data_IF_606673598823
#
_entry.id   IF_606673598823
#
_cell.length_a   1.000
_cell.length_b   1.000
_cell.length_c   1.000
_cell.angle_alpha   90.00
_cell.angle_beta   90.00
_cell.angle_gamma   90.00
#
_symmetry.space_group_name_H-M   'P 1'
#
loop_
_entity.id
_entity.type
_entity.pdbx_description
1 polymer ?
#
# COMPACT_ATOMS: atom_id res chain seq x y z
N UNK A 1 1.37 -15.68 16.82
CA UNK A 1 0.18 -15.93 17.16
C UNK A 1 -1.13 -15.53 15.75
N UNK A 2 -1.98 -16.42 15.58
CA UNK A 2 -2.47 -16.36 13.56
C UNK A 2 -3.04 -14.94 13.90
N UNK A 3 -3.94 -14.76 14.77
CA UNK A 3 -5.14 -14.06 15.82
C UNK A 3 -4.41 -12.70 15.85
N UNK A 4 -2.84 -12.38 15.99
CA UNK A 4 -2.46 -11.23 16.50
C UNK A 4 -1.91 -10.40 15.12
N UNK A 5 -2.95 -9.83 14.67
CA UNK A 5 -2.41 -9.01 13.97
C UNK A 5 -2.76 -7.62 14.05
N UNK A 6 -3.22 -6.48 13.29
CA UNK A 6 -3.08 -5.01 13.90
C UNK A 6 -4.36 -4.53 13.55
N UNK A 7 -5.50 -5.14 12.83
CA UNK A 7 -6.88 -5.15 13.01
C UNK A 7 -7.50 -5.52 14.27
N UNK A 8 -6.92 -6.88 14.72
CA UNK A 8 -7.86 -7.44 15.68
C UNK A 8 -6.87 -6.23 17.20
N UNK A 9 -5.60 -5.75 16.96
CA UNK A 9 -5.05 -5.00 17.71
C UNK A 9 -6.32 -3.85 17.85
N UNK A 10 -6.27 -2.89 16.82
CA UNK A 10 -7.15 -1.72 16.75
C UNK A 10 -8.55 -1.68 16.77
N UNK A 11 -9.47 -2.99 16.72
CA UNK A 11 -10.35 -3.07 17.16
C UNK A 11 -10.86 -3.51 18.73
N UNK A 12 -9.25 -4.39 18.95
CA UNK A 12 -9.21 -4.57 20.65
C UNK A 12 -9.23 -2.65 21.59
N UNK A 13 -8.36 -2.14 20.81
CA UNK A 13 -7.95 -0.69 21.99
C UNK A 13 -9.02 0.64 21.50
N UNK A 14 -10.29 0.19 20.43
CA UNK A 14 -10.69 0.93 20.39
C UNK A 14 -11.89 0.02 21.32
N UNK A 15 -11.71 -0.25 22.40
CA UNK A 15 -13.39 -0.53 23.15
C UNK A 15 -12.85 -0.16 24.50
N UNK A 16 -13.53 0.78 25.53
CA UNK A 16 -13.34 1.18 26.54
C UNK A 16 -13.32 0.33 27.94
N UNK A 17 -14.03 -1.19 27.82
CA UNK A 17 -14.40 -1.91 29.03
C UNK A 17 -13.18 -3.15 28.09
N UNK A 18 -12.18 -3.77 29.42
CA UNK A 18 -11.72 -4.65 29.15
C UNK A 18 -12.13 -5.51 28.54
N UNK A 19 -13.33 -6.29 29.17
CA UNK A 19 -14.48 -7.84 28.44
C UNK A 19 -14.55 -7.07 26.97
N UNK A 20 -14.80 -5.81 26.62
CA UNK A 20 -14.91 -5.68 25.18
C UNK A 20 -13.61 -5.91 24.59
N UNK A 21 -12.72 -5.05 25.35
CA UNK A 21 -11.15 -5.31 24.43
C UNK A 21 -10.84 -6.66 23.93
N UNK A 22 -10.78 -8.15 24.95
CA UNK A 22 -10.69 -9.08 24.68
C UNK A 22 -12.17 -9.58 23.31
N UNK A 23 -13.07 -9.45 23.89
CA UNK A 23 -13.91 -10.25 22.44
C UNK A 23 -13.61 -9.20 21.38
N UNK A 24 -13.38 -8.20 21.25
CA UNK A 24 -13.22 -7.35 19.91
C UNK A 24 -11.41 -8.05 19.22
N UNK A 25 -10.78 -8.16 19.57
CA UNK A 25 -9.56 -8.72 19.79
C UNK A 25 -9.98 -10.26 18.62
N UNK A 26 -10.36 -11.16 19.85
CA UNK A 26 -10.91 -12.75 19.27
C UNK A 26 -11.86 -12.51 18.46
N UNK A 27 -12.50 -11.83 18.10
CA UNK A 27 -14.03 -11.52 17.00
C UNK A 27 -13.08 -10.69 16.04
N UNK A 28 -12.00 -10.00 15.77
CA UNK A 28 -11.91 -9.39 14.63
C UNK A 28 -10.93 -10.45 13.99
N UNK A 29 -9.94 -11.27 15.20
CA UNK A 29 -9.00 -11.77 14.71
C UNK A 29 -9.09 -13.77 14.36
N UNK A 30 -10.21 -13.94 14.72
CA UNK A 30 -11.23 -15.26 14.14
C UNK A 30 -11.90 -15.01 13.04
N UNK A 31 -12.35 -14.06 12.84
CA UNK A 31 -13.33 -13.10 11.79
C UNK A 31 -12.31 -13.49 10.43
N UNK A 32 -10.93 -12.73 10.48
CA UNK A 32 -10.22 -12.86 9.48
C UNK A 32 -9.90 -14.21 9.35
N UNK A 33 -9.49 -14.59 10.10
CA UNK A 33 -8.39 -15.79 9.94
C UNK A 33 -9.50 -17.03 9.04
N UNK A 34 -11.10 -17.04 9.55
CA UNK A 34 -11.45 -18.10 9.22
C UNK A 34 -11.91 -17.19 7.49
N UNK A 35 -12.09 -15.90 7.46
CA UNK A 35 -12.35 -15.25 6.10
C UNK A 35 -11.39 -15.18 5.38
N UNK A 36 -10.32 -16.08 5.54
CA UNK A 36 -9.10 -15.83 4.89
C UNK A 36 -8.83 -16.94 4.08
N UNK A 37 -8.80 -18.31 5.29
CA UNK A 37 -8.86 -19.72 5.07
C UNK A 37 -10.49 -20.09 4.02
N UNK A 38 -11.73 -19.56 4.07
CA UNK A 38 -12.83 -19.81 3.18
C UNK A 38 -12.59 -18.68 1.72
N UNK A 39 -12.09 -17.91 2.05
CA UNK A 39 -11.42 -17.51 0.50
C UNK A 39 -10.69 -18.17 0.24
N UNK A 40 -9.21 -18.53 0.44
CA UNK A 40 -8.16 -19.14 -0.24
C UNK A 40 -8.75 -20.74 -0.45
N UNK A 41 -9.21 -21.25 0.14
CA UNK A 41 -10.16 -22.27 -0.40
C UNK A 41 -11.20 -22.20 -1.92
N UNK A 42 -12.01 -21.13 -1.74
CA UNK A 42 -12.57 -20.83 -2.53
C UNK A 42 -11.85 -20.36 -3.59
N UNK A 43 -10.83 -19.96 -3.50
CA UNK A 43 -9.73 -19.59 -4.97
C UNK A 43 -9.83 -20.85 -5.70
N UNK A 44 -9.21 -21.83 -4.67
CA UNK A 44 -8.43 -22.98 -4.94
C UNK A 44 -9.66 -23.74 -6.20
N UNK A 45 -10.69 -24.08 -4.88
CA UNK A 45 -11.70 -24.45 -6.07
C UNK A 45 -12.49 -24.02 -6.84
N UNK A 46 -12.04 -22.29 -6.93
CA UNK A 46 -12.58 -21.92 -8.48
C UNK A 46 -11.24 -22.00 -9.52
N UNK A 47 -10.51 -21.67 -9.17
CA UNK A 47 -8.86 -22.41 -9.94
C UNK A 47 -9.17 -23.76 -10.73
N UNK A 48 -9.40 -24.13 -9.95
CA UNK A 48 -9.54 -25.77 -10.35
C UNK A 48 -10.46 -25.94 -11.76
N UNK A 49 -11.54 -25.17 -11.67
CA UNK A 49 -12.74 -25.17 -12.52
C UNK A 49 -12.32 -24.33 -13.44
N UNK A 50 -11.43 -22.89 -13.03
CA UNK A 50 -11.07 -21.90 -14.37
C UNK A 50 -9.83 -22.84 -15.61
N UNK A 51 -9.48 -23.62 -15.09
CA UNK A 51 -8.53 -24.12 -15.94
C UNK A 51 -6.91 -23.51 -15.98
N UNK A 52 -6.46 -22.90 -16.69
CA UNK A 52 -5.09 -22.24 -17.02
C UNK A 52 -5.63 -20.69 -16.98
N UNK A 53 -5.06 -20.33 -15.35
CA UNK A 53 -5.53 -18.57 -14.86
C UNK A 53 -4.87 -17.83 -15.94
N UNK A 54 -4.11 -18.16 -16.30
CA UNK A 54 -3.12 -17.06 -17.16
C UNK A 54 -3.98 -16.57 -18.42
N UNK A 55 -4.92 -17.64 -18.91
CA UNK A 55 -5.65 -16.83 -20.05
C UNK A 55 -7.04 -16.49 -19.66
N UNK A 56 -7.33 -16.28 -18.06
CA UNK A 56 -8.12 -14.89 -17.81
C UNK A 56 -7.44 -13.57 -17.65
N UNK A 57 -5.94 -13.29 -16.88
CA UNK A 57 -5.10 -12.38 -16.76
C UNK A 57 -5.39 -12.47 -15.51
N UNK A 58 -5.89 -13.48 -14.74
CA UNK A 58 -5.25 -13.20 -12.95
C UNK A 58 -4.20 -13.15 -12.35
N UNK A 59 -3.08 -13.29 -13.24
CA UNK A 59 -1.99 -12.43 -12.69
C UNK A 59 -1.78 -11.04 -12.49
N UNK A 60 -2.55 -10.40 -13.43
CA UNK A 60 -2.84 -8.76 -13.39
C UNK A 60 -3.48 -8.64 -12.41
N UNK A 61 -4.74 -9.20 -11.81
CA UNK A 61 -5.61 -8.95 -10.40
C UNK A 61 -4.29 -8.70 -9.54
N UNK A 62 -3.65 -9.39 -9.22
CA UNK A 62 -2.63 -8.93 -8.16
C UNK A 62 -2.26 -7.38 -8.41
N UNK A 63 -1.52 -7.71 -9.78
CA UNK A 63 -0.66 -5.63 -10.14
C UNK A 63 -1.98 -5.30 -9.40
N UNK A 64 -3.32 -5.49 -10.29
CA UNK A 64 -4.38 -4.18 -9.97
C UNK A 64 -4.59 -4.25 -8.34
N UNK A 65 -4.47 -5.05 -8.11
CA UNK A 65 -4.65 -4.97 -6.68
C UNK A 65 -3.43 -3.74 -5.87
N UNK A 66 -1.95 -4.51 -5.66
CA UNK A 66 -0.97 -3.81 -5.82
C UNK A 66 -1.21 -1.80 -6.13
N UNK A 67 -1.63 -1.59 -7.53
CA UNK A 67 -1.67 -0.45 -7.99
C UNK A 67 -2.97 0.10 -7.13
N UNK A 68 -4.06 -0.58 -6.62
CA UNK A 68 -4.69 -0.13 -6.38
C UNK A 68 -4.85 0.33 -4.32
N UNK A 69 -4.12 0.32 -4.47
CA UNK A 69 -3.17 -0.12 -2.55
C UNK A 69 -2.46 1.41 -2.55
N UNK A 70 -1.54 1.76 -3.84
CA UNK A 70 -0.58 2.31 -4.43
C UNK A 70 -1.26 4.00 -4.60
N UNK A 71 -2.51 3.86 -5.23
CA UNK A 71 -3.13 5.00 -5.74
C UNK A 71 -3.54 6.41 -5.15
N UNK A 72 -3.28 5.94 -3.39
CA UNK A 72 -3.55 7.39 -2.94
C UNK A 72 -1.91 8.00 -2.69
N UNK A 73 -0.77 6.61 -2.77
CA UNK A 73 0.27 7.59 -2.55
C UNK A 73 0.91 7.71 -3.85
N UNK A 74 0.18 7.59 -5.22
CA UNK A 74 0.47 8.69 -6.35
C UNK A 74 0.38 9.43 -7.00
N UNK A 75 -0.56 10.37 -6.01
CA UNK A 75 -0.73 11.58 -6.17
C UNK A 75 0.03 12.83 -6.58
N UNK A 76 1.25 13.12 -6.60
CA UNK A 76 2.17 14.23 -6.89
C UNK A 76 2.88 13.11 -8.00
N UNK A 77 3.43 14.64 -8.99
CA UNK A 77 4.41 14.27 -10.30
C UNK A 77 5.46 13.30 -9.94
N UNK A 78 6.24 13.57 -8.73
CA UNK A 78 7.47 12.55 -8.74
C UNK A 78 7.13 11.31 -8.69
N UNK A 79 6.31 10.75 -7.22
CA UNK A 79 5.93 9.73 -6.73
C UNK A 79 5.74 8.61 -8.55
N UNK A 80 4.61 9.67 -9.59
CA UNK A 80 3.91 9.24 -10.88
C UNK A 80 5.53 9.24 -11.29
N UNK A 81 6.23 9.57 -11.75
CA UNK A 81 7.60 9.88 -12.75
C UNK A 81 8.49 8.51 -12.12
N UNK A 82 8.66 8.17 -10.39
CA UNK A 82 9.45 7.46 -10.23
C UNK A 82 8.96 5.99 -10.37
N UNK A 83 7.67 6.16 -10.46
CA UNK A 83 6.83 4.46 -10.42
C UNK A 83 6.74 4.50 -11.68
N UNK A 84 7.11 5.18 -13.22
CA UNK A 84 7.02 4.81 -14.34
C UNK A 84 8.24 4.65 -14.65
N UNK A 85 9.34 5.36 -14.32
CA UNK A 85 10.71 4.64 -14.55
C UNK A 85 10.97 3.62 -14.08
N UNK A 86 10.81 3.47 -12.69
CA UNK A 86 10.83 1.60 -12.23
C UNK A 86 10.22 0.99 -13.00
N UNK A 87 8.97 0.56 -13.39
CA UNK A 87 8.12 0.07 -14.40
C UNK A 87 9.15 -0.02 -15.76
N UNK A 88 9.20 1.24 -16.24
CA UNK A 88 10.33 0.96 -17.27
C UNK A 88 11.20 -0.02 -17.29
N UNK A 89 12.19 0.15 -16.31
CA UNK A 89 13.16 -0.73 -15.52
C UNK A 89 13.22 -1.95 -15.43
N UNK A 90 12.03 -2.32 -15.04
CA UNK A 90 11.64 -3.47 -14.57
C UNK A 90 11.67 -4.26 -15.77
N UNK A 91 10.34 -3.74 -16.57
CA UNK A 91 10.37 -4.56 -18.13
C UNK A 91 11.62 -4.56 -18.87
N UNK A 92 12.61 -4.03 -19.26
CA UNK A 92 13.64 -4.09 -19.88
C UNK A 92 14.77 -4.88 -19.06
N UNK A 93 14.76 -5.45 -17.83
CA UNK A 93 15.59 -6.22 -17.13
C UNK A 93 14.63 -7.58 -16.73
N UNK A 94 13.85 -7.54 -17.09
CA UNK A 94 12.84 -8.72 -17.02
C UNK A 94 13.04 -9.82 -17.62
N UNK A 95 13.74 -9.56 -19.11
CA UNK A 95 14.30 -11.06 -20.28
C UNK A 95 15.53 -10.75 -20.14
N UNK A 96 16.32 -10.43 -19.12
CA UNK A 96 18.02 -10.75 -19.23
C UNK A 96 18.35 -11.58 -17.79
N UNK A 97 17.75 -11.11 -16.61
CA UNK A 97 17.74 -11.40 -15.26
C UNK A 97 16.67 -12.40 -14.91
N UNK A 98 16.96 -12.90 -13.50
CA UNK A 98 16.64 -13.83 -12.50
C UNK A 98 15.39 -13.77 -12.17
N UNK A 99 13.88 -14.18 -12.37
CA UNK A 99 12.45 -13.46 -11.77
C UNK A 99 12.91 -13.41 -10.25
N UNK A 100 12.42 -11.24 -9.48
CA UNK A 100 12.84 -11.13 -8.35
C UNK A 100 14.17 -10.00 -8.56
N UNK A 101 15.22 -10.51 -9.39
CA UNK A 101 16.57 -9.40 -9.07
C UNK A 101 15.87 -7.75 -10.22
N UNK A 102 15.02 -7.78 -10.96
CA UNK A 102 14.44 -6.47 -11.64
C UNK A 102 14.02 -5.62 -10.76
N UNK A 103 13.61 -6.23 -9.18
CA UNK A 103 12.23 -5.93 -9.03
C UNK A 103 13.04 -5.16 -7.70
N UNK A 104 14.74 -5.84 -6.98
CA UNK A 104 15.25 -5.37 -6.48
C UNK A 104 16.06 -4.48 -6.95
N UNK A 105 16.43 -4.09 -8.07
CA UNK A 105 17.60 -3.02 -8.77
C UNK A 105 16.48 -1.82 -8.80
N UNK A 106 14.58 -1.65 -9.41
CA UNK A 106 14.15 -1.22 -8.98
C UNK A 106 13.85 -0.64 -7.56
N UNK A 107 13.94 -1.20 -6.89
CA UNK A 107 13.82 -0.43 -5.55
C UNK A 107 14.88 0.53 -4.92
N UNK A 108 15.60 -0.12 -5.30
CA UNK A 108 17.43 0.95 -5.00
C UNK A 108 17.28 2.01 -5.86
N UNK A 109 16.75 2.07 -6.95
CA UNK A 109 16.51 2.98 -7.79
C UNK A 109 15.16 3.98 -7.61
N UNK A 110 14.22 3.57 -7.49
CA UNK A 110 13.15 4.19 -6.38
C UNK A 110 13.60 4.93 -5.06
N UNK A 111 14.27 4.35 -4.45
CA UNK A 111 14.67 4.98 -3.09
C UNK A 111 16.01 6.08 -3.21
N UNK A 112 17.07 6.00 -3.92
CA UNK A 112 17.84 6.98 -4.51
C UNK A 112 17.19 8.29 -5.56
N UNK A 113 16.17 7.95 -5.94
CA UNK A 113 15.72 8.78 -6.91
C UNK A 113 14.77 9.79 -5.67
N UNK A 114 14.27 9.08 -4.85
CA UNK A 114 12.94 9.65 -4.08
C UNK A 114 14.18 10.48 -2.96
N UNK A 115 15.18 10.14 -2.24
CA UNK A 115 16.41 10.15 -1.53
C UNK A 115 16.76 11.36 -1.93
N UNK A 116 17.08 12.06 -2.96
CA UNK A 116 17.60 13.10 -3.86
C UNK A 116 16.93 13.84 -4.17
N UNK A 117 15.51 13.63 -4.13
CA UNK A 117 13.93 13.95 -4.89
C UNK A 117 14.66 15.18 -5.74
N UNK A 118 15.39 13.72 -7.29
CA UNK A 118 15.70 14.92 -8.35
C UNK A 118 14.71 14.78 -9.04
N UNK A 119 13.44 14.79 -8.66
CA UNK A 119 12.03 15.21 -9.72
C UNK A 119 11.05 16.09 -9.14
N UNK A 120 11.43 16.76 -7.69
CA UNK A 120 10.89 17.81 -6.70
C UNK A 120 10.81 18.81 -7.39
N UNK A 121 9.94 19.43 -7.98
CA UNK A 121 10.44 21.14 -8.00
C UNK A 121 9.90 21.30 -6.28
N UNK A 122 10.61 22.31 -6.07
CA UNK A 122 10.14 23.32 -4.40
C UNK A 122 8.88 23.49 -4.83
N UNK A 123 7.95 23.05 -4.25
CA UNK A 123 6.72 23.99 -2.98
C UNK A 123 7.57 24.93 -2.05
N UNK A 124 7.65 25.80 -3.20
CA UNK A 124 7.64 27.33 -2.62
C UNK A 124 6.49 27.23 -1.64
N UNK A 125 6.33 27.67 -0.38
CA UNK A 125 5.59 28.07 0.54
C UNK A 125 4.59 29.02 0.33
N UNK A 126 3.27 29.35 -0.34
CA UNK A 126 1.94 30.09 -0.87
C UNK A 126 2.96 31.56 -0.15
N UNK A 127 3.39 32.70 -0.61
CA UNK A 127 3.87 33.85 0.39
C UNK A 127 2.79 34.32 1.29
N UNK A 128 2.99 33.91 2.64
CA UNK A 128 1.90 34.41 3.16
C UNK A 128 2.20 36.23 3.59
N UNK A 129 0.66 36.74 3.03
CA UNK A 129 0.34 37.66 3.19
C UNK A 129 0.78 38.33 4.45
N UNK A 130 1.78 39.51 4.38
CA UNK A 130 2.04 40.15 5.10
C UNK A 130 1.04 41.51 5.57
N UNK A 131 0.75 41.43 7.00
CA UNK A 131 -0.77 41.96 7.52
C UNK A 131 -1.65 41.34 8.03
N UNK A 132 -1.53 40.24 8.81
CA UNK A 132 -2.62 40.38 9.89
C UNK A 132 -2.04 41.04 11.09
N UNK A 133 -2.57 42.25 11.19
CA UNK A 133 -1.89 42.97 12.37
C UNK A 133 -2.69 42.13 13.89
N UNK A 134 -1.25 41.92 14.78
CA UNK A 134 -1.80 40.84 15.65
C UNK A 134 -2.56 41.75 16.50
N UNK A 135 -3.82 41.00 17.25
CA UNK A 135 -4.66 41.60 18.18
C UNK A 135 -3.62 41.64 19.46
N UNK A 136 -3.08 43.05 19.41
CA UNK A 136 -2.47 43.47 20.78
C UNK A 136 -3.49 44.26 21.40
N UNK A 137 -3.90 44.15 21.95
CA UNK A 137 -5.18 44.28 23.30
C UNK A 137 -6.46 43.44 22.61
N UNK A 138 -6.43 42.59 23.73
CA UNK A 138 -7.79 42.41 24.11
C UNK A 138 -7.54 41.70 26.07
N UNK A 139 -8.72 42.59 26.56
CA UNK A 139 -7.53 42.76 28.21
C UNK A 139 -8.25 41.16 28.82
#
# INVERSE_FOLDING_TARGET
APFTIDESTAVSLARETPRARTIGFWVTGIGIYVGWNLSTLAGALLGDVLGDPRAYGLDAAAAAAFLALLWPRLRHRQPIAVGIAAAVVATLLTPVLMPGIPVLLTAVVAVVVGWFNLLGRDDRPPREPADAPEREGLP
#
